data_IF_894664586428
#
_entry.id   IF_894664586428
#
_cell.length_a   1.000
_cell.length_b   1.000
_cell.length_c   1.000
_cell.angle_alpha   90.00
_cell.angle_beta   90.00
_cell.angle_gamma   90.00
#
_symmetry.space_group_name_H-M   'P 1'
#
loop_
_entity.id
_entity.type
_entity.pdbx_description
1 polymer ?
#
# COMPACT_ATOMS: atom_id res chain seq x y z
N UNK A 1 21.89 11.49 7.30
CA UNK A 1 20.60 11.40 7.38
C UNK A 1 20.20 12.57 8.75
N UNK A 2 20.31 11.87 10.09
CA UNK A 2 20.52 12.73 11.12
C UNK A 2 20.58 14.09 11.50
N UNK A 3 22.20 14.18 10.80
CA UNK A 3 23.14 15.90 10.51
C UNK A 3 22.41 16.53 9.33
N UNK A 4 21.08 15.65 8.40
CA UNK A 4 20.99 16.48 7.27
C UNK A 4 19.37 16.50 7.35
N UNK A 5 19.23 15.70 8.30
CA UNK A 5 17.17 16.13 8.04
C UNK A 5 16.17 16.09 9.82
N UNK A 6 16.99 16.25 10.59
CA UNK A 6 17.02 16.74 11.96
C UNK A 6 17.12 15.25 12.65
N UNK A 7 16.74 15.60 14.23
CA UNK A 7 16.51 14.17 15.17
C UNK A 7 14.61 14.35 15.32
N UNK A 8 14.46 13.09 15.74
CA UNK A 8 13.51 12.67 16.52
C UNK A 8 12.10 13.18 15.25
N UNK A 9 12.70 12.47 13.57
CA UNK A 9 11.62 12.15 13.16
C UNK A 9 11.21 10.97 12.43
N UNK A 10 11.73 9.86 13.16
CA UNK A 10 11.34 8.25 12.63
C UNK A 10 12.06 8.36 11.70
N UNK A 11 12.88 8.47 10.92
CA UNK A 11 13.55 8.77 9.27
C UNK A 11 14.87 7.46 9.49
N UNK A 12 15.26 7.05 10.84
CA UNK A 12 16.41 6.01 10.81
C UNK A 12 16.12 5.21 11.92
N UNK A 13 15.44 4.21 11.80
CA UNK A 13 15.65 3.01 12.56
C UNK A 13 17.36 2.25 12.94
N UNK A 14 17.45 2.99 14.42
CA UNK A 14 19.03 2.09 14.58
C UNK A 14 18.47 1.50 15.39
N UNK A 15 19.54 -0.01 15.21
CA UNK A 15 19.85 -0.62 16.14
C UNK A 15 20.50 -1.56 15.53
N UNK A 16 21.09 -2.50 16.49
CA UNK A 16 21.68 -4.14 15.80
C UNK A 16 20.57 -4.44 14.79
N UNK A 17 21.37 -4.95 13.73
CA UNK A 17 20.39 -5.80 12.53
C UNK A 17 19.56 -6.49 12.98
N UNK A 18 20.11 -7.20 14.13
CA UNK A 18 19.56 -8.69 14.77
C UNK A 18 18.39 -8.67 15.03
N UNK A 19 17.53 -7.49 15.12
CA UNK A 19 16.26 -7.21 15.46
C UNK A 19 15.25 -6.91 14.54
N UNK A 20 15.98 -6.96 13.17
CA UNK A 20 14.93 -6.69 12.19
C UNK A 20 14.77 -7.33 11.49
N UNK A 21 15.17 -8.84 11.87
CA UNK A 21 15.10 -9.82 10.68
C UNK A 21 13.75 -10.62 10.56
N UNK A 22 13.05 -10.21 11.06
CA UNK A 22 11.48 -10.66 10.51
C UNK A 22 11.01 -9.55 9.18
N UNK A 23 10.77 -8.02 9.33
CA UNK A 23 10.99 -7.22 8.79
C UNK A 23 11.73 -7.79 6.84
N UNK A 24 13.38 -8.18 7.11
CA UNK A 24 14.04 -8.41 5.99
C UNK A 24 13.32 -9.91 5.28
N UNK A 25 13.28 -10.66 6.35
CA UNK A 25 12.53 -11.78 5.12
C UNK A 25 10.72 -11.55 4.84
N UNK A 26 10.42 -10.79 5.20
CA UNK A 26 9.03 -9.86 4.69
C UNK A 26 9.23 -9.56 3.73
N UNK A 27 10.64 -8.38 3.55
CA UNK A 27 11.03 -8.23 1.73
C UNK A 27 11.38 -8.86 0.83
N UNK A 28 12.02 -10.10 1.34
CA UNK A 28 12.53 -11.02 0.61
C UNK A 28 11.27 -11.83 0.35
N UNK A 29 9.85 -11.93 0.98
CA UNK A 29 8.98 -12.91 0.46
C UNK A 29 8.33 -12.07 -0.53
N UNK A 30 8.04 -10.69 -0.58
CA UNK A 30 7.71 -9.65 -1.17
C UNK A 30 8.05 -9.63 -2.35
N UNK A 31 9.59 -9.57 -2.33
CA UNK A 31 10.64 -9.90 -3.62
C UNK A 31 10.09 -10.52 -4.54
N UNK A 32 10.37 -11.96 -3.53
CA UNK A 32 9.39 -13.29 -4.47
C UNK A 32 8.21 -13.15 -4.99
N UNK A 33 6.95 -13.01 -4.39
CA UNK A 33 5.59 -12.96 -4.79
C UNK A 33 5.51 -12.19 -6.04
N UNK A 34 6.01 -11.12 -5.91
CA UNK A 34 5.48 -10.07 -7.04
C UNK A 34 6.53 -8.85 -7.16
N UNK A 35 7.55 -8.77 -6.46
CA UNK A 35 8.53 -7.77 -6.85
C UNK A 35 9.31 -8.54 -8.12
N UNK A 36 10.03 -9.42 -8.27
CA UNK A 36 10.75 -10.16 -9.25
C UNK A 36 9.97 -10.01 -10.64
N UNK A 37 8.53 -10.58 -10.85
CA UNK A 37 8.10 -10.94 -11.80
C UNK A 37 8.22 -9.06 -12.29
N UNK A 38 7.42 -7.89 -11.73
CA UNK A 38 7.67 -6.85 -12.13
C UNK A 38 9.15 -6.53 -12.52
N UNK A 39 9.95 -6.54 -12.05
CA UNK A 39 11.20 -6.20 -12.39
C UNK A 39 11.75 -7.49 -13.63
N UNK A 40 11.41 -8.37 -13.83
CA UNK A 40 12.16 -9.25 -14.53
C UNK A 40 11.27 -8.35 -15.99
N UNK A 41 9.93 -8.33 -16.11
CA UNK A 41 9.01 -7.75 -16.73
C UNK A 41 9.35 -6.09 -17.24
N UNK A 42 10.03 -5.09 -16.57
CA UNK A 42 10.41 -4.16 -16.75
C UNK A 42 12.11 -3.95 -17.43
N UNK A 43 12.73 -5.13 -16.97
CA UNK A 43 13.90 -5.25 -17.68
C UNK A 43 13.92 -5.62 -19.17
N UNK A 44 12.59 -6.66 -19.80
CA UNK A 44 12.57 -7.44 -20.86
C UNK A 44 11.75 -6.20 -21.18
N UNK A 45 11.13 -5.44 -21.01
CA UNK A 45 10.57 -4.19 -21.70
C UNK A 45 11.83 -3.08 -22.21
N UNK A 46 12.66 -2.84 -21.52
CA UNK A 46 14.13 -2.13 -21.53
C UNK A 46 15.18 -2.85 -22.47
N UNK A 47 14.98 -4.18 -22.92
CA UNK A 47 15.83 -4.57 -23.74
C UNK A 47 15.16 -4.94 -24.75
N UNK A 48 13.72 -5.04 -25.24
CA UNK A 48 13.47 -5.72 -26.21
C UNK A 48 12.68 -5.14 -26.97
N UNK A 49 11.83 -3.95 -25.85
CA UNK A 49 10.64 -3.28 -26.22
C UNK A 49 10.73 -1.05 -26.13
N UNK A 50 12.11 -1.23 -25.81
CA UNK A 50 12.58 0.29 -26.50
C UNK A 50 11.97 1.65 -25.08
N UNK A 51 12.04 0.69 -23.82
CA UNK A 51 11.91 1.44 -22.49
C UNK A 51 12.90 1.96 -22.34
N UNK A 52 12.67 3.28 -21.70
CA UNK A 52 13.80 4.12 -21.52
C UNK A 52 13.91 4.74 -20.33
N UNK A 53 14.71 3.87 -19.14
CA UNK A 53 14.38 4.15 -17.52
C UNK A 53 14.82 5.78 -17.43
N UNK A 54 15.76 6.36 -18.76
CA UNK A 54 15.88 8.12 -18.35
C UNK A 54 15.38 9.14 -18.88
N UNK A 55 14.51 8.16 -19.16
CA UNK A 55 13.28 9.38 -19.58
C UNK A 55 12.10 9.64 -18.83
N UNK A 56 11.65 10.50 -18.22
CA UNK A 56 10.55 11.01 -17.44
C UNK A 56 9.06 10.63 -18.46
N UNK A 57 8.98 10.57 -19.44
CA UNK A 57 7.56 10.30 -19.89
C UNK A 57 7.33 9.09 -20.22
N UNK A 58 8.64 8.14 -20.06
CA UNK A 58 8.69 6.95 -20.16
C UNK A 58 8.27 5.88 -19.02
N UNK A 59 8.75 6.64 -17.96
CA UNK A 59 8.13 6.60 -16.45
C UNK A 59 6.96 6.73 -15.92
N UNK A 60 6.90 8.07 -16.69
CA UNK A 60 4.89 8.45 -16.60
C UNK A 60 4.13 7.15 -17.31
N UNK A 61 4.54 6.80 -18.07
CA UNK A 61 3.84 5.67 -18.88
C UNK A 61 3.62 4.72 -18.28
N UNK A 62 4.47 4.24 -17.79
CA UNK A 62 4.86 2.91 -17.43
C UNK A 62 3.87 3.11 -16.00
N UNK A 63 4.46 3.99 -15.20
CA UNK A 63 3.02 4.23 -13.86
C UNK A 63 1.94 4.25 -14.31
N UNK A 64 1.16 5.04 -15.34
CA UNK A 64 0.21 5.05 -16.19
C UNK A 64 -0.78 3.26 -16.50
N UNK A 65 -0.08 2.82 -17.11
CA UNK A 65 -0.09 1.83 -17.60
C UNK A 65 -0.19 0.12 -16.44
N UNK A 66 0.90 0.27 -15.48
CA UNK A 66 0.80 -0.60 -15.02
C UNK A 66 0.66 -0.50 -13.22
N UNK A 67 0.45 0.29 -12.58
CA UNK A 67 0.36 0.64 -11.46
C UNK A 67 -1.12 0.46 -10.49
N UNK A 68 -1.89 0.09 -11.20
CA UNK A 68 -3.03 -0.60 -10.76
C UNK A 68 -2.76 -2.35 -10.65
N UNK A 69 -2.18 -2.70 -11.68
CA UNK A 69 -2.28 -3.78 -11.63
C UNK A 69 -0.77 -4.44 -10.71
N UNK A 70 0.03 -3.56 -10.45
CA UNK A 70 1.40 -3.83 -9.36
C UNK A 70 0.63 -3.82 -8.13
N UNK A 71 -0.61 -2.85 -7.54
CA UNK A 71 -1.00 -2.36 -6.75
C UNK A 71 -2.37 -3.42 -6.31
N UNK A 72 -2.79 -4.09 -7.30
CA UNK A 72 -3.89 -5.78 -7.27
C UNK A 72 -2.71 -6.83 -6.80
N UNK A 73 -1.33 -6.97 -7.17
CA UNK A 73 -0.65 -8.41 -6.91
C UNK A 73 0.05 -7.75 -5.95
N UNK A 74 0.32 -6.37 -5.35
CA UNK A 74 0.58 -5.78 -3.54
C UNK A 74 -1.07 -6.51 -2.67
N UNK A 75 -1.93 -5.79 -3.08
CA UNK A 75 -3.18 -6.12 -2.74
C UNK A 75 -3.15 -7.89 -2.44
N UNK A 76 -2.82 -8.95 -3.45
CA UNK A 76 -2.74 -10.16 -3.62
C UNK A 76 -2.25 -10.87 -1.95
N UNK A 77 -0.70 -10.10 -2.51
CA UNK A 77 0.16 -10.82 -1.70
C UNK A 77 0.02 -10.33 -0.20
N UNK A 78 -0.51 -9.06 0.24
CA UNK A 78 -0.99 -8.72 1.64
C UNK A 78 -1.97 -9.60 2.08
N UNK A 79 -3.01 -9.92 1.17
CA UNK A 79 -4.21 -10.75 1.51
C UNK A 79 -3.37 -12.31 1.57
N UNK A 80 -2.90 -12.80 1.33
CA UNK A 80 -2.22 -14.25 0.99
C UNK A 80 -1.15 -14.26 2.15
N UNK A 81 -0.70 -13.24 2.61
CA UNK A 81 0.44 -13.40 3.72
C UNK A 81 0.19 -12.70 5.05
N UNK A 82 -1.53 -12.29 5.22
CA UNK A 82 -2.16 -11.93 6.40
C UNK A 82 -3.12 -13.16 6.70
N UNK A 83 -3.00 -14.06 5.67
CA UNK A 83 -4.07 -15.15 6.23
C UNK A 83 -3.57 -16.70 6.01
N UNK A 84 -1.85 -16.34 5.44
CA UNK A 84 -1.82 -17.67 5.57
C UNK A 84 -1.04 -18.27 7.14
N UNK A 85 -0.66 -19.72 7.12
CA UNK A 85 -0.19 -20.13 8.62
C UNK A 85 1.51 -20.12 8.69
N UNK A 86 1.46 -19.55 9.66
CA UNK A 86 2.59 -19.15 10.93
C UNK A 86 2.73 -20.67 11.23
N UNK A 87 3.87 -21.50 10.95
CA UNK A 87 4.76 -22.02 11.87
C UNK A 87 5.03 -21.55 13.71
N UNK A 88 4.61 -21.46 14.47
CA UNK A 88 4.74 -20.87 16.10
C UNK A 88 5.29 -22.23 16.79
N UNK A 89 6.32 -22.08 17.61
CA UNK A 89 6.15 -22.47 18.82
C UNK A 89 5.07 -22.64 19.71
N UNK A 90 4.14 -23.73 20.17
CA UNK A 90 2.94 -24.40 20.49
C UNK A 90 1.86 -24.48 19.05
N UNK A 91 1.17 -23.19 18.94
CA UNK A 91 0.36 -23.39 17.83
C UNK A 91 0.38 -22.56 16.49
N UNK A 92 0.03 -23.07 15.81
CA UNK A 92 0.02 -22.76 14.03
C UNK A 92 -1.34 -21.33 14.28
N UNK A 93 -0.52 -20.00 13.47
CA UNK A 93 -1.81 -19.00 13.83
C UNK A 93 -1.29 -18.29 12.57
N UNK A 94 -2.07 -17.55 12.43
CA UNK A 94 -2.17 -16.54 10.65
C UNK A 94 -1.77 -15.17 11.52
N UNK A 95 -1.14 -14.16 10.87
CA UNK A 95 -0.59 -13.07 11.12
C UNK A 95 -1.87 -12.21 11.71
N UNK A 96 -3.02 -12.16 10.89
CA UNK A 96 -3.86 -11.52 11.23
C UNK A 96 -4.58 -12.06 12.70
N UNK A 97 -4.70 -12.87 12.69
CA UNK A 97 -5.09 -13.27 14.09
C UNK A 97 -3.89 -12.53 15.45
N UNK A 98 -2.98 -13.32 15.13
CA UNK A 98 -1.51 -12.54 16.37
C UNK A 98 -1.72 -10.95 16.18
N UNK A 99 -2.00 -10.29 15.08
CA UNK A 99 -2.31 -8.77 15.00
C UNK A 99 -3.48 -8.62 16.44
N UNK A 100 -4.77 -9.61 15.69
CA UNK A 100 -6.02 -8.75 16.54
C UNK A 100 -5.75 -9.21 18.18
N UNK A 101 -5.30 -11.13 18.35
CA UNK A 101 -4.65 -10.92 19.26
C UNK A 101 -4.03 -9.80 20.58
N UNK A 102 -2.46 -9.85 19.90
CA UNK A 102 -2.17 -8.17 20.42
C UNK A 102 -3.46 -6.74 20.48
N UNK A 103 -3.64 -6.33 19.58
CA UNK A 103 -4.72 -5.52 19.41
C UNK A 103 -5.17 -5.42 21.22
N UNK A 104 -6.45 -6.58 21.42
CA UNK A 104 -6.82 -6.94 22.64
C UNK A 104 -6.70 -7.04 23.98
N UNK A 105 -4.71 -7.42 23.99
CA UNK A 105 -3.72 -7.50 24.87
C UNK A 105 -3.15 -6.23 24.99
N UNK A 106 -3.33 -5.56 24.28
CA UNK A 106 -1.96 -4.49 24.51
C UNK A 106 -2.83 -3.35 23.65
N UNK A 107 -3.52 -3.40 23.43
CA UNK A 107 -4.00 -1.61 23.11
C UNK A 107 -3.78 -2.03 21.62
N UNK A 108 -5.27 -1.37 20.70
CA UNK A 108 -4.63 -1.05 19.11
C UNK A 108 -3.60 -0.07 18.55
N UNK A 109 -2.45 -0.51 18.43
CA UNK A 109 -1.33 0.42 18.25
C UNK A 109 -1.51 0.87 16.59
N UNK A 110 -1.45 2.39 16.55
CA UNK A 110 -1.25 2.39 14.61
C UNK A 110 -2.75 2.76 14.26
N UNK A 111 -4.03 1.96 15.37
CA UNK A 111 -5.53 2.36 14.72
C UNK A 111 -5.56 3.50 15.70
N UNK A 112 -6.32 4.59 14.48
CA UNK A 112 -6.85 5.32 15.75
C UNK A 112 -8.11 5.07 15.64
N UNK A 113 -8.67 4.09 16.57
CA UNK A 113 -10.17 3.71 17.39
C UNK A 113 -10.65 5.13 17.70
N UNK A 114 -11.69 5.84 16.56
CA UNK A 114 -12.01 7.03 16.89
C UNK A 114 -13.56 6.04 17.45
N UNK A 115 -13.14 5.69 18.68
CA UNK A 115 -14.48 5.46 19.60
C UNK A 115 -14.77 6.88 20.32
N UNK A 116 -15.64 7.28 19.34
CA UNK A 116 -16.57 7.93 19.72
C UNK A 116 -17.26 7.24 20.58
N UNK A 117 -17.85 7.92 21.63
CA UNK A 117 -18.96 7.06 22.46
C UNK A 117 -20.20 6.79 21.93
N UNK A 118 -20.23 5.59 21.27
CA UNK A 118 -21.80 5.44 20.45
C UNK A 118 -22.82 5.74 21.40
N UNK A 119 -23.24 6.75 21.42
CA UNK A 119 -24.28 7.10 22.39
C UNK A 119 -25.42 6.20 22.21
N UNK A 120 -26.03 5.94 21.31
CA UNK A 120 -26.33 4.89 20.48
C UNK A 120 -26.23 3.38 21.90
N UNK A 121 -24.94 2.60 21.83
CA UNK A 121 -24.32 1.36 22.96
C UNK A 121 -25.22 1.43 24.09
N UNK A 122 -25.44 2.77 24.58
CA UNK A 122 -25.76 2.66 26.00
C UNK A 122 -27.17 2.82 26.17
N UNK A 123 -27.69 2.98 25.34
CA UNK A 123 -29.42 3.02 25.22
C UNK A 123 -29.60 1.49 25.43
N UNK A 124 -30.65 1.79 26.19
CA UNK A 124 -31.67 0.54 26.35
C UNK A 124 -32.11 0.44 25.36
N UNK A 125 -32.04 -1.25 24.72
CA UNK A 125 -32.53 -1.44 23.36
C UNK A 125 -34.00 -1.07 23.20
N UNK A 126 -34.68 -0.35 22.32
CA UNK A 126 -36.09 -0.07 22.11
C UNK A 126 -36.24 -1.32 21.23
N UNK A 127 -37.13 -2.11 22.24
CA UNK A 127 -37.30 -3.71 21.49
C UNK A 127 -37.52 -3.60 19.89
N UNK A 128 -37.10 -4.65 19.17
CA UNK A 128 -37.19 -5.30 18.34
C UNK A 128 -38.05 -4.70 17.22
N UNK A 129 -37.79 -4.25 16.22
CA UNK A 129 -39.03 -4.04 15.19
C UNK A 129 -39.77 -2.96 14.56
N UNK A 130 -38.62 -1.78 14.28
CA UNK A 130 -38.71 -0.13 13.28
C UNK A 130 -37.44 -0.31 12.63
N UNK A 131 -37.53 -1.02 11.71
CA UNK A 131 -36.75 -0.85 10.45
C UNK A 131 -36.56 0.84 10.27
N UNK A 132 -36.26 1.32 10.27
CA UNK A 132 -36.23 2.84 10.24
C UNK A 132 -34.96 3.13 8.53
N UNK A 133 -35.69 3.52 8.00
CA UNK A 133 -34.93 4.17 6.53
C UNK A 133 -33.28 4.66 6.67
N UNK A 134 -32.48 3.89 6.75
CA UNK A 134 -30.70 4.07 6.57
C UNK A 134 -30.26 4.72 5.67
N UNK A 135 -30.68 5.38 4.88
CA UNK A 135 -30.03 5.81 3.96
C UNK A 135 -28.40 5.59 3.92
N UNK A 136 -28.03 5.60 2.43
CA UNK A 136 -27.57 4.70 1.81
C UNK A 136 -25.57 5.39 3.11
N UNK A 137 -24.54 4.65 3.70
CA UNK A 137 -23.67 5.33 4.35
C UNK A 137 -22.67 5.88 3.46
N UNK A 138 -22.63 7.22 3.67
CA UNK A 138 -21.27 8.17 2.94
C UNK A 138 -20.17 7.54 3.03
N UNK A 139 -19.69 6.39 2.74
CA UNK A 139 -18.11 6.60 2.47
C UNK A 139 -17.34 8.07 2.72
N UNK A 140 -17.36 8.53 3.86
CA UNK A 140 -16.23 9.53 4.34
C UNK A 140 -14.84 8.77 4.21
N UNK A 141 -14.12 9.20 2.59
CA UNK A 141 -12.39 8.91 2.77
C UNK A 141 -11.74 9.68 4.11
N UNK A 142 -12.30 8.70 5.24
CA UNK A 142 -11.50 9.47 6.71
C UNK A 142 -10.01 9.13 6.09
N UNK A 143 -9.05 10.27 5.57
CA UNK A 143 -7.44 10.01 5.97
C UNK A 143 -7.59 9.23 7.09
N UNK A 144 -6.93 8.33 7.08
CA UNK A 144 -6.56 7.41 8.31
C UNK A 144 -5.42 8.15 9.09
N UNK A 145 -5.74 8.68 10.24
CA UNK A 145 -5.39 9.39 10.66
C UNK A 145 -3.88 8.96 11.07
N UNK A 146 -2.35 9.61 10.14
CA UNK A 146 -1.57 8.91 10.56
C UNK A 146 -0.91 9.59 12.09
N UNK A 147 -1.35 9.70 13.20
CA UNK A 147 -1.91 9.83 14.68
C UNK A 147 -0.68 8.16 15.12
N UNK A 148 0.23 8.49 15.72
CA UNK A 148 1.26 7.35 15.45
C UNK A 148 0.40 6.00 16.62
N UNK A 149 1.33 6.08 17.85
CA UNK A 149 1.37 4.88 18.71
C UNK A 149 0.59 6.28 19.91
N UNK A 150 -0.83 6.00 20.02
CA UNK A 150 -1.47 7.10 20.62
C UNK A 150 -1.03 7.00 22.66
N UNK A 151 -1.36 8.05 23.33
CA UNK A 151 -0.72 8.41 24.24
C UNK A 151 -0.68 6.71 24.98
N UNK A 152 0.51 6.16 25.14
CA UNK A 152 0.36 4.69 26.02
C UNK A 152 -0.28 5.05 27.36
N UNK A 153 -1.04 3.91 27.78
CA UNK A 153 -1.46 3.50 28.67
C UNK A 153 -0.58 3.19 29.42
N UNK A 154 0.23 3.56 30.55
CA UNK A 154 1.15 3.56 31.15
C UNK A 154 1.36 1.99 32.19
N UNK A 155 1.78 0.85 30.70
CA UNK A 155 2.09 -0.46 30.90
C UNK A 155 3.70 -0.43 30.92
N UNK A 156 4.62 0.01 31.67
CA UNK A 156 5.88 0.00 32.57
C UNK A 156 6.64 -1.24 31.52
N UNK A 157 6.50 -1.02 30.74
CA UNK A 157 7.56 -1.28 29.39
C UNK A 157 8.85 -0.61 29.38
N UNK A 158 9.45 -0.31 30.21
CA UNK A 158 11.11 0.56 30.51
C UNK A 158 11.93 -0.08 29.50
N UNK A 159 12.02 -0.20 28.34
CA UNK A 159 12.37 -0.64 27.16
C UNK A 159 13.21 0.21 26.59
N UNK A 160 13.44 1.76 27.18
CA UNK A 160 14.32 3.19 26.62
C UNK A 160 14.00 3.41 25.00
N UNK A 161 13.02 2.70 24.46
CA UNK A 161 12.71 2.88 22.98
C UNK A 161 11.44 3.87 22.37
N UNK A 162 12.11 5.45 22.43
CA UNK A 162 10.87 6.58 22.26
C UNK A 162 10.14 5.98 20.98
N UNK A 163 8.89 5.50 21.54
CA UNK A 163 8.04 5.64 20.84
C UNK A 163 7.93 6.63 19.65
N UNK A 164 8.08 6.77 18.29
CA UNK A 164 7.38 7.88 17.99
C UNK A 164 6.02 8.32 17.85
N UNK A 165 6.08 9.82 18.13
CA UNK A 165 4.20 10.46 18.19
C UNK A 165 3.45 10.51 16.71
N UNK A 166 4.37 10.19 15.76
CA UNK A 166 3.64 10.02 14.33
C UNK A 166 4.19 8.99 13.46
N UNK A 167 3.35 8.22 12.57
CA UNK A 167 4.48 6.91 11.56
C UNK A 167 5.06 7.81 10.56
N UNK A 168 5.87 7.71 10.07
CA UNK A 168 6.59 7.78 8.96
C UNK A 168 5.45 7.62 7.65
N UNK A 169 4.83 9.37 7.41
CA UNK A 169 4.21 9.48 6.16
C UNK A 169 5.65 9.24 4.92
N UNK A 170 5.04 8.90 3.64
CA UNK A 170 5.71 8.84 2.60
C UNK A 170 5.15 9.82 1.26
N UNK A 171 5.00 10.94 1.59
CA UNK A 171 4.09 11.60 0.40
C UNK A 171 4.97 11.33 -0.93
N UNK A 172 4.07 10.78 -1.74
CA UNK A 172 5.01 10.31 -3.17
C UNK A 172 4.61 11.48 -4.14
N UNK A 173 5.64 11.85 -4.24
CA UNK A 173 5.80 13.19 -5.56
C UNK A 173 4.95 12.80 -6.65
N UNK A 174 3.75 13.50 -6.95
CA UNK A 174 2.89 12.80 -7.96
C UNK A 174 3.68 13.07 -9.17
N UNK A 175 3.69 11.97 -10.02
CA UNK A 175 4.15 12.00 -11.79
C UNK A 175 3.22 12.83 -12.43
N UNK A 176 3.56 14.09 -12.85
CA UNK A 176 3.22 14.92 -13.30
C UNK A 176 3.00 14.98 -15.01
N UNK A 177 1.60 14.68 -15.28
CA UNK A 177 1.49 14.61 -16.54
C UNK A 177 2.10 14.76 -17.72
N UNK A 178 2.60 14.48 -18.78
CA UNK A 178 3.55 15.07 -19.93
C UNK A 178 2.28 15.67 -21.20
N UNK A 179 1.25 15.11 -20.86
CA UNK A 179 0.44 14.43 -21.81
C UNK A 179 -0.56 15.74 -21.72
N UNK A 180 -1.55 16.33 -22.67
CA UNK A 180 -2.54 17.40 -22.89
C UNK A 180 -3.60 16.27 -22.68
N UNK A 181 -5.02 17.11 -21.90
CA UNK A 181 -6.01 16.16 -21.71
C UNK A 181 -6.76 15.65 -22.84
N UNK A 182 -6.60 16.05 -24.00
CA UNK A 182 -6.97 15.55 -25.72
C UNK A 182 -6.15 14.05 -25.82
N UNK A 183 -4.53 14.30 -25.68
CA UNK A 183 -4.22 13.12 -25.75
C UNK A 183 -4.54 12.20 -24.96
N UNK A 184 -4.40 12.32 -23.52
CA UNK A 184 -4.76 11.51 -22.49
C UNK A 184 -5.89 10.57 -22.79
N UNK A 185 -6.99 11.42 -23.49
CA UNK A 185 -8.48 11.16 -23.93
C UNK A 185 -8.25 9.75 -24.89
N UNK A 186 -7.48 10.28 -25.70
CA UNK A 186 -7.43 9.39 -26.96
C UNK A 186 -6.06 7.94 -26.41
N UNK A 187 -5.13 8.40 -25.62
CA UNK A 187 -4.78 7.24 -25.61
C UNK A 187 -5.56 6.13 -24.38
N UNK A 188 -6.54 6.82 -23.42
CA UNK A 188 -7.10 6.19 -22.65
C UNK A 188 -8.70 5.13 -23.61
N UNK A 189 -9.09 5.75 -24.57
CA UNK A 189 -9.54 5.06 -25.24
C UNK A 189 -9.30 4.08 -26.19
N UNK A 190 -8.03 4.44 -26.63
CA UNK A 190 -7.36 3.25 -27.38
C UNK A 190 -7.07 2.17 -26.64
N UNK A 191 -6.50 2.05 -25.30
CA UNK A 191 -6.35 1.28 -24.25
C UNK A 191 -7.02 0.58 -23.66
N UNK A 192 -9.00 1.10 -23.61
CA UNK A 192 -9.77 0.62 -22.58
C UNK A 192 -10.34 -0.68 -22.69
N UNK A 193 -9.92 -1.78 -23.58
CA UNK A 193 -9.99 -3.17 -23.68
C UNK A 193 -8.71 -4.28 -23.37
N UNK A 194 -7.53 -3.23 -23.31
CA UNK A 194 -6.02 -3.65 -21.99
C UNK A 194 -5.79 -4.32 -21.30
N UNK A 195 -6.81 -3.70 -20.40
CA UNK A 195 -7.07 -3.59 -18.76
C UNK A 195 -7.35 -4.71 -18.47
N UNK A 196 -8.01 -5.76 -18.48
CA UNK A 196 -8.73 -6.93 -18.19
C UNK A 196 -7.43 -8.20 -17.93
N UNK A 197 -6.67 -8.29 -18.92
CA UNK A 197 -5.87 -9.60 -18.64
C UNK A 197 -4.09 -8.90 -18.12
N UNK A 198 -4.24 -10.04 -17.01
CA UNK A 198 -2.73 -9.63 -16.51
C UNK A 198 -1.30 -10.78 -16.70
N UNK A 199 -1.65 -11.08 -18.39
CA UNK A 199 -0.89 -12.08 -19.15
C UNK A 199 0.35 -11.36 -19.67
N UNK A 200 1.85 -12.07 -19.58
CA UNK A 200 3.31 -11.36 -19.87
C UNK A 200 2.97 -11.09 -21.11
N UNK A 201 2.70 -11.60 -22.26
CA UNK A 201 2.85 -10.79 -23.64
C UNK A 201 1.06 -9.75 -23.80
N UNK A 202 0.24 -9.84 -22.89
CA UNK A 202 -1.33 -8.57 -23.12
C UNK A 202 -0.55 -7.76 -22.30
N UNK A 203 0.52 -7.48 -21.24
CA UNK A 203 1.21 -6.22 -20.77
C UNK A 203 2.04 -6.21 -21.78
N UNK A 204 2.75 -7.09 -22.52
CA UNK A 204 4.02 -6.39 -23.42
C UNK A 204 3.33 -5.50 -24.38
N UNK A 205 2.19 -6.11 -25.24
CA UNK A 205 1.13 -5.44 -25.87
C UNK A 205 0.52 -4.12 -25.48
N UNK A 206 -0.16 -4.20 -24.63
CA UNK A 206 -0.15 -2.91 -23.61
C UNK A 206 0.74 -1.67 -23.94
N UNK A 207 2.36 -2.08 -23.52
CA UNK A 207 3.13 -1.01 -23.34
C UNK A 207 3.65 -0.74 -25.09
N UNK A 208 3.37 -1.83 -25.75
CA UNK A 208 4.11 -1.38 -27.49
C UNK A 208 3.08 -0.61 -27.94
N UNK A 209 1.75 -1.03 -27.74
CA UNK A 209 0.83 0.37 -28.26
C UNK A 209 1.07 1.61 -27.73
N UNK A 210 0.94 1.72 -26.11
CA UNK A 210 0.91 3.05 -25.15
C UNK A 210 2.17 3.88 -25.98
N UNK A 211 3.62 3.31 -26.23
CA UNK A 211 4.59 3.76 -26.59
C UNK A 211 3.93 4.35 -28.11
N UNK A 212 3.92 3.68 -29.02
CA UNK A 212 3.35 4.10 -30.46
C UNK A 212 2.17 5.11 -30.41
N UNK A 213 2.04 5.33 -29.69
CA UNK A 213 0.17 5.96 -29.47
C UNK A 213 1.12 7.90 -29.01
N UNK A 214 1.90 7.50 -27.94
CA UNK A 214 2.78 9.03 -27.44
C UNK A 214 3.69 9.08 -28.58
N UNK A 215 4.47 8.29 -29.03
CA UNK A 215 5.30 8.61 -30.44
C UNK A 215 4.44 9.56 -31.40
N UNK A 216 3.48 9.51 -31.71
CA UNK A 216 2.59 9.94 -32.20
C UNK A 216 2.17 11.68 -31.89
N UNK A 217 2.04 11.70 -30.69
CA UNK A 217 2.23 13.15 -30.44
C UNK A 217 3.11 13.97 -29.91
N UNK A 218 4.34 13.64 -30.17
CA UNK A 218 5.77 14.01 -30.40
C UNK A 218 6.00 14.24 -31.81
N UNK A 219 5.65 14.49 -32.84
CA UNK A 219 5.91 15.07 -33.98
C UNK A 219 4.55 16.37 -34.13
#
# INVERSE_FOLDING_TARGET
>A
MLQHRGPHRGSYIWGRSVHNTRIERLWVDVTNSFGRKWSNFFYSLETNHGLNPLNDDHIWLLQWLFLSDMNNDALTFQNQWNYHTLALDGRNQRPVVLFLVGCIQLGARGIDLQTQDDEEYGRDPPGFGVEHDRGPAQSQDNDLSNSGFGEVLDTGYDNGDQIPSRLNVVDPVPSICPLRPEQLRVLSEALEGQFTSTNSITLTERWRRGISICARFNR
#
